data_IF_165052127044
#
_entry.id   IF_165052127044
#
_cell.length_a   1.000
_cell.length_b   1.000
_cell.length_c   1.000
_cell.angle_alpha   90.00
_cell.angle_beta   90.00
_cell.angle_gamma   90.00
#
_symmetry.space_group_name_H-M   'P 1'
#
loop_
_entity.id
_entity.type
_entity.pdbx_description
1 polymer ?
#
# COMPACT_ATOMS: atom_id res chain seq x y z
N UNK A 1 -0.22 -34.03 -7.65
CA UNK A 1 -0.37 -33.00 -6.63
C UNK A 1 1.63 -32.96 -6.65
N UNK A 2 2.12 -31.65 -7.07
CA UNK A 2 3.53 -31.51 -7.29
C UNK A 2 3.90 -30.88 -6.06
N UNK A 3 4.64 -31.43 -5.35
CA UNK A 3 5.18 -31.38 -3.75
C UNK A 3 6.80 -30.38 -4.08
N UNK A 4 6.25 -29.55 -3.55
CA UNK A 4 7.27 -28.24 -3.38
C UNK A 4 8.08 -28.04 -2.37
N UNK A 5 8.95 -27.99 -1.80
CA UNK A 5 9.75 -27.13 -0.48
C UNK A 5 8.85 -26.02 -0.11
N UNK A 6 8.58 -26.13 1.50
CA UNK A 6 8.17 -25.01 2.05
C UNK A 6 8.36 -23.50 1.44
N UNK A 7 9.72 -23.49 1.48
CA UNK A 7 10.15 -22.16 1.38
C UNK A 7 9.57 -21.57 -0.10
N UNK A 8 10.12 -22.55 -1.35
CA UNK A 8 9.21 -22.14 -2.52
C UNK A 8 7.49 -22.28 -2.53
N UNK A 9 7.15 -22.84 -2.02
CA UNK A 9 5.49 -22.51 -1.48
C UNK A 9 5.15 -21.35 -1.09
N UNK A 10 5.78 -20.76 0.15
CA UNK A 10 5.70 -19.65 0.89
C UNK A 10 5.87 -18.38 0.08
N UNK A 11 7.10 -18.72 -1.00
CA UNK A 11 7.51 -17.48 -2.14
C UNK A 11 6.67 -17.38 -2.67
N UNK A 12 5.80 -18.25 -3.91
CA UNK A 12 4.80 -18.35 -4.66
C UNK A 12 3.73 -18.00 -3.97
N UNK A 13 3.36 -18.28 -2.96
CA UNK A 13 2.07 -17.70 -1.78
C UNK A 13 2.49 -16.16 -1.77
N UNK A 14 3.27 -15.45 -1.53
CA UNK A 14 3.71 -14.31 -1.03
C UNK A 14 3.73 -13.12 -2.44
N UNK A 15 3.90 -14.28 -3.50
CA UNK A 15 3.83 -13.30 -5.06
C UNK A 15 2.85 -13.05 -5.25
N UNK A 16 1.66 -14.16 -5.54
CA UNK A 16 0.57 -14.16 -5.70
C UNK A 16 -0.23 -13.11 -5.15
N UNK A 17 -0.07 -13.50 -3.74
CA UNK A 17 -0.94 -12.39 -2.55
C UNK A 17 -0.60 -11.16 -2.84
N UNK A 18 0.60 -11.05 -3.44
CA UNK A 18 1.18 -9.24 -3.91
C UNK A 18 0.14 -8.97 -5.23
N UNK A 19 0.34 -9.72 -6.10
CA UNK A 19 0.05 -9.71 -7.12
C UNK A 19 -1.54 -9.49 -7.25
N UNK A 20 -2.66 -10.25 -6.30
CA UNK A 20 -4.16 -10.48 -5.68
C UNK A 20 -4.34 -8.90 -5.70
N UNK A 21 -3.53 -8.48 -4.49
CA UNK A 21 -3.82 -6.98 -4.01
C UNK A 21 -3.42 -5.43 -5.06
N UNK A 22 -2.54 -6.32 -5.71
CA UNK A 22 -2.58 -5.02 -6.93
C UNK A 22 -4.32 -5.35 -7.96
N UNK A 23 -4.19 -5.95 -8.58
CA UNK A 23 -5.86 -6.39 -9.14
C UNK A 23 -6.35 -5.59 -8.00
N UNK A 24 -6.74 -5.70 -7.70
CA UNK A 24 -8.08 -5.62 -6.91
C UNK A 24 -7.64 -3.80 -6.41
N UNK A 25 -6.77 -3.10 -6.68
CA UNK A 25 -7.02 -1.29 -7.06
C UNK A 25 -6.54 -1.65 -8.66
N UNK A 26 -6.23 -2.47 -9.49
CA UNK A 26 -6.79 -2.22 -10.94
C UNK A 26 -8.12 -1.97 -11.05
N UNK A 27 -8.96 -2.63 -10.80
CA UNK A 27 -10.65 -3.38 -10.47
C UNK A 27 -10.78 -2.25 -10.10
N UNK A 28 -10.56 -1.10 -8.81
CA UNK A 28 -11.27 -0.11 -8.83
C UNK A 28 -10.95 0.97 -9.74
N UNK A 29 -9.76 0.92 -10.06
CA UNK A 29 -9.72 2.10 -11.19
C UNK A 29 -10.48 1.44 -12.36
N UNK A 30 -10.35 0.43 -13.12
CA UNK A 30 -10.99 -0.24 -14.08
C UNK A 30 -12.42 0.04 -14.12
N UNK A 31 -13.17 0.16 -12.59
CA UNK A 31 -14.40 0.79 -12.28
C UNK A 31 -14.86 1.97 -12.17
N UNK A 32 -13.71 3.03 -12.19
CA UNK A 32 -13.99 4.22 -12.47
C UNK A 32 -13.67 4.97 -11.65
N UNK A 33 -12.80 4.24 -10.59
CA UNK A 33 -12.69 4.85 -8.98
C UNK A 33 -11.40 6.14 -9.15
N UNK A 34 -11.92 7.18 -8.04
CA UNK A 34 -10.72 8.51 -8.81
C UNK A 34 -11.19 8.90 -7.16
N UNK A 35 -9.40 8.95 -6.70
CA UNK A 35 -8.88 9.79 -5.20
C UNK A 35 -8.99 11.07 -5.10
N UNK A 36 -9.81 11.63 -4.38
CA UNK A 36 -9.13 13.14 -4.33
C UNK A 36 -9.33 13.69 -2.85
N UNK A 37 -7.85 14.26 -2.69
CA UNK A 37 -7.26 15.10 -1.37
C UNK A 37 -6.51 16.01 -0.98
N UNK A 38 -6.01 16.73 -0.55
CA UNK A 38 -5.35 17.68 0.22
C UNK A 38 -3.94 17.96 -0.67
N UNK A 39 -3.54 16.99 -0.97
CA UNK A 39 -2.10 16.69 -1.68
C UNK A 39 -2.14 15.52 -2.78
N UNK A 40 -3.35 15.02 -2.81
CA UNK A 40 -3.12 13.59 -3.98
C UNK A 40 -4.52 13.94 -4.52
N UNK A 41 -4.32 13.57 -6.15
CA UNK A 41 -5.71 13.11 -6.76
C UNK A 41 -4.99 12.07 -8.04
N UNK A 42 -5.97 11.61 -8.21
CA UNK A 42 -6.29 10.57 -9.15
C UNK A 42 -6.86 11.47 -10.18
N UNK A 43 -6.65 11.28 -11.57
CA UNK A 43 -7.07 11.59 -12.51
C UNK A 43 -7.36 10.17 -13.58
N UNK A 44 -8.46 9.57 -13.59
CA UNK A 44 -8.85 7.64 -14.08
C UNK A 44 -9.24 8.59 -15.95
N UNK A 45 -7.90 8.43 -16.62
CA UNK A 45 -7.87 8.85 -17.85
C UNK A 45 -8.44 7.50 -18.86
N UNK A 46 -8.82 6.31 -18.35
CA UNK A 46 -9.03 5.60 -19.07
C UNK A 46 -10.24 5.07 -20.10
N UNK A 47 -10.17 5.16 -21.57
CA UNK A 47 -11.39 4.99 -22.16
C UNK A 47 -12.13 3.81 -21.39
N UNK A 48 -13.18 3.41 -21.69
CA UNK A 48 -14.39 2.77 -21.09
C UNK A 48 -14.12 1.30 -22.36
N UNK A 49 -13.01 1.45 -22.99
CA UNK A 49 -12.71 -0.03 -23.80
C UNK A 49 -11.36 -0.59 -23.17
N UNK A 50 -10.67 0.53 -22.43
CA UNK A 50 -9.79 0.19 -21.45
C UNK A 50 -9.80 -0.95 -20.20
N UNK A 51 -10.73 0.17 -19.65
CA UNK A 51 -11.43 -0.44 -18.49
C UNK A 51 -12.24 -1.51 -18.59
N UNK A 52 -12.73 -1.93 -19.81
CA UNK A 52 -13.76 -3.26 -19.89
C UNK A 52 -12.80 -4.58 -20.57
N UNK A 53 -11.33 -4.15 -21.27
CA UNK A 53 -9.97 -5.20 -21.56
C UNK A 53 -9.54 -5.36 -19.75
N UNK A 54 -9.23 -4.37 -19.10
CA UNK A 54 -8.53 -4.73 -17.42
C UNK A 54 -9.36 -5.46 -16.99
N UNK A 55 -10.60 -5.34 -16.98
CA UNK A 55 -11.63 -6.17 -15.82
C UNK A 55 -11.44 -7.32 -16.83
N UNK A 56 -11.83 -7.89 -18.26
CA UNK A 56 -11.19 -9.00 -18.59
C UNK A 56 -10.42 -9.78 -18.23
N UNK A 57 -9.11 -9.27 -18.42
CA UNK A 57 -7.68 -9.74 -17.79
C UNK A 57 -7.84 -9.97 -16.37
N UNK A 58 -8.42 -9.13 -15.88
CA UNK A 58 -8.42 -9.32 -13.79
C UNK A 58 -9.00 -10.80 -13.73
N UNK A 59 -9.87 -10.86 -14.80
CA UNK A 59 -11.12 -12.58 -14.42
C UNK A 59 -9.89 -13.34 -14.61
N UNK A 60 -9.63 -13.38 -15.93
CA UNK A 60 -8.73 -14.84 -16.28
C UNK A 60 -7.35 -15.06 -15.57
N UNK A 61 -6.93 -13.71 -15.02
CA UNK A 61 -5.52 -13.86 -13.90
C UNK A 61 -6.36 -14.47 -12.74
N UNK A 62 -7.26 -14.19 -12.61
CA UNK A 62 -7.96 -14.73 -11.28
C UNK A 62 -8.26 -16.02 -11.63
N UNK A 63 -8.75 -16.44 -12.40
CA UNK A 63 -8.98 -18.65 -12.89
C UNK A 63 -7.56 -18.81 -13.18
N UNK A 64 -6.72 -18.25 -12.89
CA UNK A 64 -5.17 -18.41 -13.41
C UNK A 64 -4.57 -19.10 -11.99
N UNK A 65 -5.17 -18.12 -10.68
CA UNK A 65 -4.72 -17.84 -9.48
C UNK A 65 -5.87 -19.46 -8.77
N UNK A 66 -6.65 -19.62 -8.94
CA UNK A 66 -7.41 -20.83 -8.68
C UNK A 66 -6.73 -21.99 -9.12
N UNK A 67 -6.30 -22.17 -10.18
CA UNK A 67 -5.41 -23.55 -10.62
C UNK A 67 -4.62 -23.60 -10.02
N UNK A 68 -3.93 -22.45 -10.35
CA UNK A 68 -2.54 -22.72 -9.18
C UNK A 68 -2.33 -22.99 -7.39
N UNK A 69 -3.57 -22.40 -7.34
CA UNK A 69 -3.98 -22.73 -5.98
C UNK A 69 -4.30 -24.38 -5.36
N UNK A 70 -5.14 -24.72 -6.48
CA UNK A 70 -5.80 -26.28 -6.74
C UNK A 70 -4.72 -27.36 -6.54
N UNK A 71 -3.90 -26.67 -7.96
CA UNK A 71 -2.50 -27.62 -8.50
C UNK A 71 -1.48 -27.72 -7.43
N UNK A 72 -0.90 -26.70 -6.82
CA UNK A 72 -0.08 -26.42 -5.88
C UNK A 72 0.00 -26.29 -4.26
N UNK A 73 -1.93 -26.68 -4.01
CA UNK A 73 -2.20 -26.73 -2.83
C UNK A 73 -2.31 -25.32 -2.03
N UNK A 74 -1.71 -23.73 -2.74
CA UNK A 74 -1.65 -22.83 -1.53
C UNK A 74 -2.33 -22.65 -1.12
N UNK A 75 -2.44 -21.56 0.41
CA UNK A 75 -3.56 -21.58 1.10
C UNK A 75 -3.45 -19.58 0.98
N UNK A 76 -4.99 -19.31 0.78
CA UNK A 76 -5.06 -18.00 0.62
C UNK A 76 -4.23 -17.23 1.84
N UNK A 77 -3.87 -16.30 2.19
CA UNK A 77 -3.40 -15.45 3.42
C UNK A 77 -4.62 -14.53 3.91
N UNK A 78 -5.16 -14.25 4.88
CA UNK A 78 -5.31 -13.17 5.32
C UNK A 78 -4.65 -12.17 6.07
N UNK A 79 -4.64 -11.10 5.46
CA UNK A 79 -3.49 -9.52 5.68
C UNK A 79 -4.20 -9.25 6.51
N UNK A 80 -4.14 -9.28 7.88
CA UNK A 80 -4.99 -8.22 8.36
C UNK A 80 -4.39 -7.04 8.36
N UNK A 81 -5.46 -6.44 8.37
CA UNK A 81 -5.63 -4.83 8.13
C UNK A 81 -4.91 -3.70 9.04
N UNK A 82 -5.15 -3.93 10.19
CA UNK A 82 -4.17 -3.53 11.19
C UNK A 82 -2.68 -3.10 10.92
N UNK A 83 -2.23 -5.00 10.32
CA UNK A 83 -1.03 -4.89 10.12
C UNK A 83 -0.42 -3.92 9.19
N UNK A 84 -1.53 -4.21 8.20
CA UNK A 84 -0.79 -2.87 7.01
C UNK A 84 -0.91 -1.59 7.53
N UNK A 85 -2.08 -1.05 7.98
CA UNK A 85 -2.06 0.74 8.87
C UNK A 85 -0.89 1.03 9.80
N UNK A 86 -0.44 -0.74 10.12
CA UNK A 86 0.68 -0.34 11.56
C UNK A 86 1.62 0.10 10.64
N UNK A 87 1.93 -0.90 9.73
CA UNK A 87 3.14 -0.76 8.64
C UNK A 87 3.46 0.34 8.02
N UNK A 88 2.11 0.75 7.18
CA UNK A 88 2.36 2.28 6.30
C UNK A 88 2.44 3.07 7.58
N UNK A 89 1.59 3.56 8.59
CA UNK A 89 2.05 4.59 10.01
C UNK A 89 2.99 4.39 9.66
N UNK A 90 4.23 3.77 10.42
CA UNK A 90 5.68 2.93 10.68
C UNK A 90 6.65 4.28 9.55
N UNK A 91 6.55 3.41 8.54
CA UNK A 91 7.17 4.45 7.25
C UNK A 91 6.86 5.99 7.31
N UNK A 92 5.52 6.21 7.52
CA UNK A 92 5.18 7.77 6.89
C UNK A 92 5.45 8.49 8.09
N UNK A 93 6.09 7.85 9.73
CA UNK A 93 6.84 8.78 10.75
C UNK A 93 7.61 8.99 10.43
N UNK A 94 8.53 8.25 9.70
CA UNK A 94 10.34 8.09 9.49
C UNK A 94 9.87 9.06 8.12
N UNK A 95 9.24 9.22 7.49
CA UNK A 95 9.22 10.53 6.01
C UNK A 95 9.00 11.67 6.76
N UNK A 96 8.18 11.75 7.46
CA UNK A 96 7.34 13.06 8.60
C UNK A 96 8.77 13.70 8.78
N UNK A 97 9.67 12.53 9.44
CA UNK A 97 10.72 13.13 10.68
C UNK A 97 11.85 13.99 9.56
N UNK A 98 12.01 13.42 8.44
CA UNK A 98 13.21 13.54 7.12
C UNK A 98 13.08 14.72 6.65
N UNK A 99 11.71 15.45 6.84
CA UNK A 99 11.38 16.31 6.31
C UNK A 99 11.22 17.65 7.10
N UNK A 100 11.86 17.33 8.84
CA UNK A 100 12.22 18.60 9.59
C UNK A 100 13.46 19.65 9.51
N UNK A 101 13.52 20.74 9.14
CA UNK A 101 14.43 21.89 9.25
C UNK A 101 16.20 21.22 9.52
N UNK A 102 16.28 20.25 10.41
CA UNK A 102 17.73 19.62 10.85
C UNK A 102 17.85 18.84 9.59
N UNK A 103 17.17 17.48 9.07
CA UNK A 103 16.99 16.82 8.05
C UNK A 103 16.85 17.44 6.88
N UNK A 104 16.39 18.72 6.51
CA UNK A 104 16.32 19.06 5.30
C UNK A 104 17.58 19.65 5.04
N UNK A 105 18.51 20.10 6.14
CA UNK A 105 19.71 20.66 5.91
C UNK A 105 20.61 19.90 4.90
N UNK A 106 20.61 18.42 4.85
CA UNK A 106 20.98 17.53 3.31
C UNK A 106 21.01 18.35 2.04
N UNK A 107 19.85 18.63 2.07
CA UNK A 107 19.23 19.11 0.84
C UNK A 107 19.84 20.65 0.23
N UNK A 108 20.74 21.25 1.45
CA UNK A 108 21.35 22.71 1.57
C UNK A 108 20.35 23.45 2.71
N UNK A 109 20.97 24.41 3.39
CA UNK A 109 20.56 25.19 4.56
C UNK A 109 19.33 25.93 4.87
N UNK A 110 18.22 25.35 5.41
CA UNK A 110 16.74 25.96 4.85
C UNK A 110 16.82 27.16 5.61
N UNK A 111 16.09 28.55 5.51
CA UNK A 111 15.55 29.64 5.97
C UNK A 111 15.03 29.34 7.12
N UNK A 112 15.87 29.95 8.44
CA UNK A 112 15.00 29.92 9.78
C UNK A 112 13.67 30.17 9.74
N UNK A 113 13.31 30.92 9.11
CA UNK A 113 11.50 31.28 9.09
C UNK A 113 10.96 29.76 8.72
N UNK A 114 11.56 29.26 7.57
CA UNK A 114 11.08 28.24 6.96
C UNK A 114 10.65 26.66 8.17
N UNK A 115 12.22 26.67 8.06
CA UNK A 115 12.00 25.59 9.90
C UNK A 115 11.12 26.17 11.38
N UNK A 116 11.10 27.26 11.10
CA UNK A 116 10.29 27.88 12.69
C UNK A 116 8.57 27.35 12.07
N UNK A 117 8.80 27.67 10.86
CA UNK A 117 7.05 27.23 10.34
C UNK A 117 6.94 25.76 10.12
N UNK A 118 7.88 25.17 9.90
CA UNK A 118 7.25 23.76 9.39
C UNK A 118 7.29 22.73 10.54
N UNK A 119 8.54 22.63 11.62
CA UNK A 119 8.59 21.71 12.31
C UNK A 119 7.69 21.72 13.54
N UNK A 120 6.56 22.70 13.86
CA UNK A 120 5.81 22.14 14.82
C UNK A 120 4.75 22.17 13.99
N UNK A 121 4.63 21.94 12.91
CA UNK A 121 3.27 21.36 11.82
C UNK A 121 3.77 19.74 11.80
N UNK A 122 4.99 19.45 11.58
CA UNK A 122 5.61 18.46 11.44
C UNK A 122 5.30 17.35 12.60
N UNK A 123 5.77 17.77 13.92
CA UNK A 123 5.35 17.52 14.88
C UNK A 123 4.09 17.23 15.55
N UNK A 124 2.74 17.71 14.72
CA UNK A 124 1.17 17.43 14.96
C UNK A 124 0.76 16.51 13.87
N UNK A 125 1.65 16.62 12.84
CA UNK A 125 1.36 15.32 11.40
C UNK A 125 1.74 14.01 12.17
N UNK A 126 3.00 14.04 12.54
CA UNK A 126 3.82 13.09 13.62
C UNK A 126 3.01 12.16 14.59
N UNK A 127 2.49 12.88 15.97
CA UNK A 127 1.66 12.83 16.67
C UNK A 127 0.01 12.08 16.41
N UNK A 128 -0.01 12.67 15.08
CA UNK A 128 -1.57 12.09 14.47
C UNK A 128 -1.42 10.69 13.73
N UNK A 129 0.13 11.33 13.01
CA UNK A 129 0.04 9.34 11.92
C UNK A 129 0.09 8.23 13.63
N UNK A 130 0.88 8.59 14.71
CA UNK A 130 1.25 7.82 15.99
C UNK A 130 0.02 8.07 16.96
N UNK A 131 -1.18 8.35 17.22
CA UNK A 131 -2.73 7.80 17.08
C UNK A 131 -3.24 6.69 16.61
N UNK A 132 -2.86 7.39 15.22
CA UNK A 132 -3.76 6.40 14.32
C UNK A 132 -2.95 4.76 14.68
N UNK A 133 -1.56 4.85 14.58
CA UNK A 133 -0.86 3.51 14.95
C UNK A 133 -1.03 2.81 16.25
N UNK A 134 -1.63 3.63 17.78
CA UNK A 134 -1.66 3.21 18.56
C UNK A 134 -3.12 2.54 18.28
N UNK A 135 -4.49 3.34 17.65
CA UNK A 135 -5.53 2.75 17.21
C UNK A 135 -5.55 1.15 16.83
N UNK A 136 -4.75 0.77 15.74
CA UNK A 136 -4.79 -0.70 15.38
C UNK A 136 -4.12 -1.14 16.19
N UNK A 137 -3.27 -0.95 16.91
CA UNK A 137 -2.41 -1.64 17.72
C UNK A 137 -3.37 -2.82 18.68
N UNK A 138 -4.48 -2.42 19.18
CA UNK A 138 -5.01 -3.32 19.85
C UNK A 138 -5.94 -4.53 19.06
N UNK A 139 -5.73 -4.02 17.23
CA UNK A 139 -6.22 -5.18 16.97
C UNK A 139 -5.39 -6.18 16.25
N UNK A 140 -4.05 -6.22 16.81
CA UNK A 140 -3.30 -7.35 16.17
C UNK A 140 -3.12 -8.82 16.87
N UNK A 141 -4.03 -9.38 17.12
CA UNK A 141 -4.15 -10.39 17.38
C UNK A 141 -3.79 -11.36 15.98
#
# INVERSE_FOLDING_TARGET
MMQLRESIKRSIETTLMILDEALCQFEEWAQGRERRAVFYQERNNLSEAQRTEILSEITRMRDIFRELQDDLGLEGRVRGVANHIWGTCAVLAVNLEEIKGKYLSRYGKPPRELVAYLDPRIERLIAAVNHIFRLVEKSRI
#
